data_IF_872859042933
#
_entry.id   IF_872859042933
#
_cell.length_a   1.000
_cell.length_b   1.000
_cell.length_c   1.000
_cell.angle_alpha   90.00
_cell.angle_beta   90.00
_cell.angle_gamma   90.00
#
_symmetry.space_group_name_H-M   'P 1'
#
loop_
_entity.id
_entity.type
_entity.pdbx_description
1 polymer ?
#
# COMPACT_ATOMS: atom_id res chain seq x y z
N UNK A 1 11.84 6.71 11.12
CA UNK A 1 11.25 7.08 10.23
C UNK A 1 10.67 6.40 9.42
N UNK A 2 9.81 7.11 8.60
CA UNK A 2 8.65 6.40 7.81
C UNK A 2 9.55 6.35 6.44
N UNK A 3 9.62 4.85 5.62
CA UNK A 3 10.22 4.70 4.87
C UNK A 3 11.81 5.05 4.68
N UNK A 4 12.14 4.65 5.90
CA UNK A 4 13.48 4.82 5.62
C UNK A 4 14.29 3.84 4.69
N UNK A 5 14.00 2.63 4.35
CA UNK A 5 14.43 1.56 3.22
C UNK A 5 14.61 2.41 1.76
N UNK A 6 14.13 3.66 1.71
CA UNK A 6 14.03 3.87 0.38
C UNK A 6 14.98 5.00 0.55
N UNK A 7 15.95 5.05 1.42
CA UNK A 7 17.50 5.41 0.62
C UNK A 7 18.68 4.94 1.06
N UNK A 8 18.52 2.90 1.13
CA UNK A 8 19.32 2.08 0.95
C UNK A 8 19.27 1.15 -0.83
N UNK A 9 20.68 1.56 -0.98
CA UNK A 9 21.01 1.31 -2.39
C UNK A 9 20.34 0.32 -3.21
N UNK A 10 19.54 -0.71 -2.70
CA UNK A 10 18.81 -1.22 -3.34
C UNK A 10 17.43 -0.64 -3.84
N UNK A 11 16.99 0.31 -3.11
CA UNK A 11 15.58 0.73 -3.09
C UNK A 11 16.11 2.57 -3.86
N UNK A 12 16.86 2.74 -3.39
CA UNK A 12 17.55 4.58 -4.34
C UNK A 12 17.62 4.16 -5.65
N UNK A 13 18.37 3.55 -6.09
CA UNK A 13 19.03 3.50 -7.45
C UNK A 13 17.75 3.06 -8.28
N UNK A 14 17.55 2.08 -7.61
CA UNK A 14 15.80 1.44 -8.35
C UNK A 14 14.73 2.13 -8.52
N UNK A 15 14.47 3.03 -8.07
CA UNK A 15 13.44 4.20 -8.09
C UNK A 15 13.50 5.33 -8.92
N UNK A 16 14.95 5.93 -8.40
CA UNK A 16 15.50 6.72 -9.40
C UNK A 16 15.59 7.04 -10.92
N UNK A 17 15.85 5.18 -11.28
CA UNK A 17 16.00 4.99 -12.79
C UNK A 17 14.74 5.18 -13.36
N UNK A 18 13.71 4.10 -12.61
CA UNK A 18 12.44 4.50 -12.48
C UNK A 18 11.37 5.51 -12.94
N UNK A 19 11.36 6.44 -12.07
CA UNK A 19 11.02 7.72 -11.81
C UNK A 19 11.67 8.70 -12.47
N UNK A 20 12.60 8.78 -12.72
CA UNK A 20 13.69 9.81 -13.27
C UNK A 20 14.74 9.31 -14.27
N UNK A 21 14.80 7.79 -15.00
CA UNK A 21 15.51 7.85 -16.33
C UNK A 21 14.70 7.88 -16.97
N UNK A 22 15.80 7.97 -18.03
CA UNK A 22 15.44 8.12 -19.38
C UNK A 22 14.87 6.88 -20.32
N UNK A 23 15.27 5.64 -19.69
CA UNK A 23 14.89 4.62 -19.92
C UNK A 23 14.24 3.69 -18.95
N UNK A 24 12.86 3.72 -19.51
CA UNK A 24 12.07 2.54 -18.85
C UNK A 24 11.82 1.17 -19.61
N UNK A 25 12.89 0.48 -19.83
CA UNK A 25 13.17 -0.91 -20.62
C UNK A 25 12.30 -2.23 -19.24
N UNK A 26 12.81 -3.13 -19.88
CA UNK A 26 11.84 -4.56 -19.00
C UNK A 26 13.15 -4.53 -18.15
N UNK A 27 14.44 -4.40 -18.46
CA UNK A 27 15.89 -4.14 -17.03
C UNK A 27 14.88 -3.55 -15.76
N UNK A 28 14.64 -2.32 -16.42
CA UNK A 28 14.34 -0.94 -15.30
C UNK A 28 13.36 -1.74 -14.38
N UNK A 29 12.47 -1.97 -15.31
CA UNK A 29 10.78 -2.33 -14.55
C UNK A 29 11.29 -3.51 -13.51
N UNK A 30 12.33 -4.92 -13.97
CA UNK A 30 12.75 -5.84 -13.03
C UNK A 30 14.01 -5.05 -11.88
N UNK A 31 14.01 -3.92 -12.43
CA UNK A 31 15.09 -3.67 -10.86
C UNK A 31 14.10 -3.33 -9.95
N UNK A 32 13.61 -2.36 -10.73
CA UNK A 32 12.15 -1.59 -9.31
C UNK A 32 11.14 -2.73 -8.76
N UNK A 33 11.06 -4.36 -9.36
CA UNK A 33 10.40 -4.74 -8.67
C UNK A 33 10.81 -5.52 -7.59
N UNK A 34 12.36 -5.53 -7.59
CA UNK A 34 13.09 -6.35 -6.85
C UNK A 34 12.83 -4.87 -5.69
N UNK A 35 13.17 -3.80 -5.72
CA UNK A 35 13.12 -2.54 -4.93
C UNK A 35 11.92 -2.68 -4.18
N UNK A 36 10.37 -2.63 -4.99
CA UNK A 36 9.38 -2.70 -4.32
C UNK A 36 8.93 -4.04 -3.10
N UNK A 37 10.14 -5.08 -3.64
CA UNK A 37 9.59 -5.87 -2.81
C UNK A 37 10.49 -5.90 -1.83
N UNK A 38 11.31 -4.96 -1.46
CA UNK A 38 12.34 -4.79 -0.28
C UNK A 38 12.03 -3.76 -0.01
N UNK A 39 11.09 -3.13 -0.36
CA UNK A 39 10.58 -1.85 0.53
C UNK A 39 8.99 -2.51 1.54
N UNK A 40 8.41 -3.13 0.68
CA UNK A 40 7.10 -3.97 0.83
C UNK A 40 7.50 -4.68 2.36
N UNK A 41 8.46 -5.51 2.43
CA UNK A 41 9.07 -6.12 3.77
C UNK A 41 9.87 -5.76 4.62
N UNK A 42 10.09 -4.55 4.38
CA UNK A 42 10.26 -3.48 5.15
C UNK A 42 9.87 -2.67 5.77
N UNK A 43 8.65 -2.40 5.70
CA UNK A 43 7.59 -1.44 5.44
C UNK A 43 6.43 -1.77 5.97
N UNK A 44 5.97 -2.22 7.51
CA UNK A 44 4.84 -2.82 7.81
C UNK A 44 3.47 -2.20 7.64
N UNK A 45 3.27 -0.81 7.21
CA UNK A 45 2.46 -0.06 6.46
C UNK A 45 1.94 -0.04 5.56
N UNK A 46 2.54 -0.94 4.48
CA UNK A 46 1.74 -1.46 3.10
C UNK A 46 1.38 -3.28 3.78
N UNK A 47 0.03 -3.37 2.95
CA UNK A 47 -0.67 -4.32 3.05
C UNK A 47 0.06 -5.48 2.48
N UNK A 48 0.92 -5.67 2.13
CA UNK A 48 1.52 -6.64 1.39
C UNK A 48 2.88 -7.07 2.49
N UNK A 49 3.03 -6.08 3.19
CA UNK A 49 3.91 -6.83 4.50
C UNK A 49 3.41 -8.02 5.16
N UNK A 50 2.15 -8.34 5.32
CA UNK A 50 1.08 -8.84 6.12
C UNK A 50 0.47 -10.36 5.69
N UNK A 51 0.20 -10.52 4.30
CA UNK A 51 0.38 -11.45 3.24
C UNK A 51 1.48 -12.60 3.86
N UNK A 52 0.96 -14.02 4.15
CA UNK A 52 1.77 -14.96 3.93
C UNK A 52 1.73 -15.79 3.00
N UNK A 53 2.38 -16.16 2.23
CA UNK A 53 2.50 -17.37 1.09
C UNK A 53 2.32 -18.77 1.93
N UNK A 54 1.44 -20.09 1.98
CA UNK A 54 1.77 -20.82 2.04
C UNK A 54 1.24 -22.18 1.05
N UNK A 55 2.21 -22.94 1.22
CA UNK A 55 1.94 -24.42 0.25
C UNK A 55 0.73 -25.76 0.70
N UNK A 56 -0.13 -24.88 1.61
CA UNK A 56 -1.01 -26.01 2.35
C UNK A 56 -2.03 -26.72 1.68
N UNK A 57 -2.17 -27.75 0.91
CA UNK A 57 -3.06 -28.79 -0.63
C UNK A 57 -4.66 -27.73 0.15
N UNK A 58 -4.96 -27.63 1.46
CA UNK A 58 -6.31 -26.91 2.15
C UNK A 58 -6.71 -25.89 1.30
N UNK A 59 -5.69 -24.92 1.28
CA UNK A 59 -5.70 -23.64 1.21
C UNK A 59 -5.67 -22.83 -0.50
N UNK A 60 -6.92 -23.14 -0.94
CA UNK A 60 -6.46 -22.96 -2.59
C UNK A 60 -6.21 -22.14 -3.34
N UNK A 61 -6.44 -21.01 -2.42
CA UNK A 61 -5.58 -19.39 -2.46
C UNK A 61 -3.83 -19.41 -2.41
N UNK A 62 -3.49 -20.22 -1.93
CA UNK A 62 -2.11 -20.27 -1.10
C UNK A 62 -1.30 -19.13 -0.89
N UNK A 63 -1.99 -18.41 -0.10
CA UNK A 63 -1.82 -17.91 0.54
C UNK A 63 -2.92 -17.02 2.00
N UNK A 64 -2.77 -16.16 3.12
CA UNK A 64 -3.40 -15.79 3.78
C UNK A 64 -3.05 -14.66 4.36
N UNK A 65 -3.72 -13.86 4.58
CA UNK A 65 -3.78 -12.28 5.21
C UNK A 65 -3.59 -11.96 6.87
N UNK A 66 -2.67 -11.84 7.15
CA UNK A 66 -2.75 -11.77 8.73
C UNK A 66 -3.13 -10.23 9.32
N UNK A 67 -3.61 -10.21 10.44
CA UNK A 67 -3.84 -9.28 10.93
C UNK A 67 -2.68 -7.24 10.79
N UNK A 68 -2.92 -6.62 10.41
CA UNK A 68 -2.34 -5.32 10.46
C UNK A 68 -2.55 -4.81 12.04
N UNK A 69 -1.25 -4.27 12.61
CA UNK A 69 -1.52 -3.56 14.19
C UNK A 69 -2.03 -2.01 13.79
N UNK A 70 -2.57 -1.50 14.66
CA UNK A 70 -4.01 -0.73 14.19
C UNK A 70 -2.85 0.55 14.13
N UNK A 71 -1.51 1.20 14.41
CA UNK A 71 -0.85 1.83 13.84
C UNK A 71 -0.68 2.03 12.73
N UNK A 72 -0.30 0.50 11.59
CA UNK A 72 0.45 0.53 10.54
C UNK A 72 -0.81 0.46 10.04
N UNK A 73 -1.98 0.11 10.76
CA UNK A 73 -3.63 0.85 9.19
C UNK A 73 -3.34 1.90 9.55
N UNK A 74 -3.59 3.09 9.81
CA UNK A 74 -3.42 4.71 10.17
C UNK A 74 -2.20 4.66 9.60
N UNK A 75 -1.13 4.66 9.26
CA UNK A 75 -0.20 4.37 8.53
C UNK A 75 -0.04 4.68 6.63
N UNK A 76 -1.10 3.48 6.66
CA UNK A 76 -1.09 3.10 5.55
C UNK A 76 -2.29 4.15 4.91
N UNK A 77 -3.12 4.38 5.59
CA UNK A 77 -4.30 5.13 5.31
C UNK A 77 -3.77 6.56 4.85
N UNK A 78 -3.10 7.06 5.86
CA UNK A 78 -2.54 8.06 5.49
C UNK A 78 -1.31 8.20 4.26
N UNK A 79 -0.63 7.40 4.16
CA UNK A 79 0.06 7.32 2.61
C UNK A 79 -1.12 6.97 1.28
N UNK A 80 -2.38 6.40 1.62
CA UNK A 80 -3.11 6.71 0.55
C UNK A 80 -3.96 7.98 0.24
N UNK A 81 -4.25 8.65 1.38
CA UNK A 81 -4.74 10.19 1.25
C UNK A 81 -3.60 11.28 0.80
N UNK A 82 -2.25 10.91 1.34
CA UNK A 82 -1.41 11.75 0.71
C UNK A 82 -1.26 11.77 -0.83
N UNK A 83 -1.42 10.75 -1.89
CA UNK A 83 -1.84 10.97 -3.41
C UNK A 83 -2.64 11.56 -3.24
N UNK A 84 -4.07 11.79 -2.80
CA UNK A 84 -5.06 12.73 -3.08
C UNK A 84 -4.81 13.91 -2.63
N UNK A 85 -3.86 13.80 -1.46
CA UNK A 85 -3.83 15.61 -1.21
C UNK A 85 -2.49 16.13 -2.42
N UNK A 86 -1.60 15.25 -2.92
CA UNK A 86 -0.91 15.92 -3.86
C UNK A 86 -1.80 16.12 -5.18
N UNK A 87 -2.66 15.46 -5.83
CA UNK A 87 -4.14 15.61 -6.66
C UNK A 87 -4.85 16.80 -6.39
N UNK A 88 -5.01 17.22 -5.17
CA UNK A 88 -5.81 18.29 -5.19
C UNK A 88 -7.46 17.96 -4.60
N UNK A 89 -7.65 16.69 -4.57
CA UNK A 89 -8.70 16.15 -4.52
C UNK A 89 -8.60 14.97 -3.20
N UNK A 90 -8.88 15.37 -1.87
CA UNK A 90 -9.01 14.38 -1.15
C UNK A 90 -10.30 13.76 -0.97
N UNK A 91 -10.89 13.63 -1.44
CA UNK A 91 -12.38 12.66 -1.83
C UNK A 91 -11.68 11.77 -3.04
N UNK A 92 -10.83 11.84 -3.70
CA UNK A 92 -10.61 11.09 -5.22
C UNK A 92 -9.90 9.62 -3.88
N UNK A 93 -9.81 9.82 -3.02
CA UNK A 93 -9.19 8.02 -2.08
C UNK A 93 -10.86 7.30 -2.22
N UNK A 94 -11.67 7.55 -2.09
CA UNK A 94 -12.63 6.92 -1.28
C UNK A 94 -13.23 6.09 -3.13
N UNK A 95 -12.73 6.92 -4.21
CA UNK A 95 -13.33 5.95 -5.54
C UNK A 95 -12.37 5.47 -5.83
N UNK A 96 -10.87 5.84 -5.81
CA UNK A 96 -10.15 5.14 -5.87
C UNK A 96 -9.93 3.53 -4.86
N UNK A 97 -10.65 3.77 -3.52
CA UNK A 97 -10.03 2.34 -2.68
C UNK A 97 -11.30 1.54 -3.19
N UNK A 98 -12.45 1.67 -4.02
CA UNK A 98 -13.81 1.30 -4.68
C UNK A 98 -13.23 0.41 -5.58
N UNK A 99 -12.22 0.76 -6.62
CA UNK A 99 -11.75 0.33 -8.00
C UNK A 99 -10.50 -0.57 -7.44
N UNK A 100 -9.93 -0.52 -6.18
CA UNK A 100 -8.81 -1.04 -6.22
C UNK A 100 -9.34 -2.07 -4.96
N UNK A 101 -10.51 -2.22 -4.16
CA UNK A 101 -10.55 -3.27 -2.91
C UNK A 101 -10.29 -4.64 -3.01
N UNK A 102 -10.76 -4.94 -4.22
CA UNK A 102 -10.49 -6.33 -4.79
C UNK A 102 -8.98 -6.91 -4.76
N UNK A 103 -8.24 -5.77 -5.13
CA UNK A 103 -6.88 -6.12 -5.62
C UNK A 103 -5.66 -5.97 -4.18
N UNK A 104 -6.44 -5.56 -2.90
CA UNK A 104 -5.76 -5.03 -2.05
C UNK A 104 -6.62 -6.38 -1.30
N UNK A 105 -5.79 -7.03 -0.32
CA UNK A 105 -5.85 -8.31 0.07
C UNK A 105 -5.66 -7.70 2.01
N UNK A 106 -6.75 -8.03 2.43
CA UNK A 106 -6.21 -8.04 4.14
C UNK A 106 -7.29 -8.60 4.81
N UNK A 107 -6.43 -8.68 6.26
CA UNK A 107 -7.71 -10.07 6.93
C UNK A 107 -8.54 -9.44 7.13
N UNK A 108 -9.77 -10.14 7.30
CA UNK A 108 -11.24 -9.47 7.89
C UNK A 108 -11.47 -8.52 8.64
N UNK A 109 -11.05 -8.68 9.55
CA UNK A 109 -10.82 -7.72 10.56
C UNK A 109 -9.86 -6.30 10.58
N UNK A 110 -8.85 -6.40 9.56
CA UNK A 110 -8.16 -5.17 8.99
C UNK A 110 -9.11 -4.53 8.27
N UNK A 111 -9.72 -5.04 7.17
CA UNK A 111 -10.78 -4.78 6.33
C UNK A 111 -11.66 -3.55 6.87
N UNK A 112 -12.33 -4.47 7.63
CA UNK A 112 -13.70 -3.62 8.40
C UNK A 112 -12.52 -2.29 9.41
N UNK A 113 -12.07 -2.78 9.70
CA UNK A 113 -11.31 -1.14 10.48
C UNK A 113 -10.67 -0.31 9.53
N UNK A 114 -10.18 -0.28 8.10
CA UNK A 114 -9.82 -0.10 6.97
C UNK A 114 -11.06 0.87 6.49
N UNK A 115 -12.37 0.19 6.11
CA UNK A 115 -13.74 0.71 5.83
C UNK A 115 -14.27 1.79 6.67
N UNK A 116 -14.04 1.57 7.99
CA UNK A 116 -14.54 1.88 9.24
C UNK A 116 -13.93 3.32 8.99
N UNK A 117 -12.75 3.75 9.32
CA UNK A 117 -11.79 4.84 9.43
C UNK A 117 -12.06 5.46 7.73
N UNK A 118 -12.29 5.26 7.05
CA UNK A 118 -12.59 5.71 5.34
C UNK A 118 -13.96 6.35 5.94
N UNK A 119 -15.33 5.54 5.81
CA UNK A 119 -16.36 6.21 5.98
C UNK A 119 -16.35 7.20 7.29
N UNK A 120 -15.74 7.15 8.57
CA UNK A 120 -15.48 8.50 9.53
C UNK A 120 -14.93 9.91 8.62
N UNK A 121 -13.96 9.22 7.93
CA UNK A 121 -13.51 10.50 7.26
C UNK A 121 -14.22 11.27 6.09
N UNK A 122 -14.95 10.42 5.11
CA UNK A 122 -15.62 10.81 4.48
C UNK A 122 -16.85 11.38 4.62
N UNK A 123 -17.43 11.37 6.07
CA UNK A 123 -18.32 11.79 6.53
C UNK A 123 -17.78 13.47 7.78
N UNK A 124 -16.65 12.93 7.67
CA UNK A 124 -16.33 14.53 8.35
C UNK A 124 -16.11 15.63 6.87
N UNK A 125 -15.72 14.93 6.12
CA UNK A 125 -15.36 15.59 4.94
C UNK A 125 -16.91 16.36 3.97
N UNK A 126 -17.67 15.83 4.22
CA UNK A 126 -19.03 15.92 3.54
C UNK A 126 -19.57 17.34 4.93
N UNK A 127 -19.44 17.06 6.08
CA UNK A 127 -20.38 17.52 6.67
C UNK A 127 -19.53 18.60 7.04
N UNK A 128 -18.43 19.33 6.28
CA UNK A 128 -17.69 20.96 6.30
C UNK A 128 -18.06 21.49 5.19
N UNK A 129 -18.92 20.77 4.16
CA UNK A 129 -19.38 21.71 3.24
C UNK A 129 -20.94 22.49 3.17
#
# INVERSE_FOLDING_TARGET
MHDESKLSMEEFDAYNEYFYGDKKDQYVKEKFDYAWLHHIHNNPHHWQHWILFEDDPKNEKGYKCLEMPDADIVHMICDWFSFSFKKGDLKEIFSWYEKHEDNIKLHQKTRQKVEYILIRIKDELESEV
#
